data_IF_706035867839
#
_entry.id   IF_706035867839
#
_cell.length_a   1.000
_cell.length_b   1.000
_cell.length_c   1.000
_cell.angle_alpha   90.00
_cell.angle_beta   90.00
_cell.angle_gamma   90.00
#
_symmetry.space_group_name_H-M   'P 1'
#
loop_
_entity.id
_entity.type
_entity.pdbx_description
1 polymer ?
#
# COMPACT_ATOMS: atom_id res chain seq x y z
N UNK A 1 -47.30 25.19 57.79
CA UNK A 1 -47.48 25.17 56.43
C UNK A 1 -47.09 26.35 55.65
N UNK A 2 -45.29 26.12 55.10
CA UNK A 2 -45.38 26.14 53.17
C UNK A 2 -44.98 25.23 52.79
N UNK A 3 -45.14 24.86 51.25
CA UNK A 3 -44.75 24.37 50.09
C UNK A 3 -43.18 23.92 50.34
N UNK A 4 -42.60 22.41 49.65
CA UNK A 4 -42.07 22.00 49.51
C UNK A 4 -42.42 21.61 47.78
N UNK A 5 -41.56 22.50 46.94
CA UNK A 5 -41.42 21.73 44.87
C UNK A 5 -41.39 20.62 45.08
N UNK A 6 -42.10 19.79 44.55
CA UNK A 6 -42.08 18.43 43.85
C UNK A 6 -40.61 18.20 43.10
N UNK A 7 -39.67 17.78 43.33
CA UNK A 7 -38.87 17.41 42.43
C UNK A 7 -39.04 16.31 41.72
N UNK A 8 -39.62 16.43 40.47
CA UNK A 8 -40.15 15.32 39.86
C UNK A 8 -39.36 14.32 39.43
N UNK A 9 -38.78 13.03 39.97
CA UNK A 9 -38.11 12.16 39.38
C UNK A 9 -38.48 11.28 38.15
N UNK A 10 -37.53 11.35 36.95
CA UNK A 10 -38.11 11.30 35.90
C UNK A 10 -38.50 9.25 35.43
N UNK A 11 -39.51 9.56 34.79
CA UNK A 11 -40.03 8.36 34.90
C UNK A 11 -39.23 7.45 34.00
N UNK A 12 -38.96 6.08 34.92
CA UNK A 12 -38.05 4.88 34.42
C UNK A 12 -37.95 4.73 32.87
N UNK A 13 -39.03 4.67 32.49
CA UNK A 13 -39.61 4.70 30.81
C UNK A 13 -38.20 5.98 30.14
N UNK A 14 -37.96 7.33 30.55
CA UNK A 14 -37.34 8.64 29.95
C UNK A 14 -35.99 7.70 30.07
N UNK A 15 -35.39 7.19 31.16
CA UNK A 15 -34.20 6.36 31.27
C UNK A 15 -33.78 5.59 30.38
N UNK A 16 -34.51 4.29 29.84
CA UNK A 16 -34.29 3.26 29.37
C UNK A 16 -34.54 3.98 27.72
N UNK A 17 -35.44 5.30 27.62
CA UNK A 17 -35.19 5.55 26.10
C UNK A 17 -33.84 6.48 25.85
N UNK A 18 -33.23 6.85 26.82
CA UNK A 18 -31.67 7.74 26.63
C UNK A 18 -30.71 6.97 26.56
N UNK A 19 -30.83 5.72 26.90
CA UNK A 19 -29.81 4.89 26.56
C UNK A 19 -30.12 3.51 25.79
N UNK A 20 -30.78 3.62 25.04
CA UNK A 20 -31.23 2.89 23.75
C UNK A 20 -30.44 4.21 22.61
N UNK A 21 -31.01 5.35 22.81
CA UNK A 21 -30.36 6.42 21.93
C UNK A 21 -28.85 6.30 21.87
N UNK A 22 -28.16 6.70 22.91
CA UNK A 22 -26.92 6.47 23.08
C UNK A 22 -26.04 5.13 23.02
N UNK A 23 -26.75 4.28 22.79
CA UNK A 23 -26.06 3.06 21.97
C UNK A 23 -26.38 2.75 20.63
N UNK A 24 -27.26 3.52 20.16
CA UNK A 24 -27.38 3.91 18.42
C UNK A 24 -26.54 4.62 17.84
N UNK A 25 -26.34 5.40 19.12
CA UNK A 25 -25.06 6.53 18.48
C UNK A 25 -23.68 6.24 18.31
N UNK A 26 -23.56 5.22 19.21
CA UNK A 26 -22.05 4.18 19.72
C UNK A 26 -21.76 3.74 18.50
N UNK A 27 -22.54 3.54 17.29
CA UNK A 27 -21.85 2.64 16.10
C UNK A 27 -20.55 3.74 15.07
N UNK A 28 -19.74 3.30 16.02
CA UNK A 28 -18.64 3.98 15.55
C UNK A 28 -18.62 3.69 13.63
N UNK A 29 -18.50 4.32 13.24
CA UNK A 29 -18.49 3.82 11.80
C UNK A 29 -17.32 2.51 11.16
N UNK A 30 -17.97 1.66 11.16
CA UNK A 30 -17.17 0.29 11.09
C UNK A 30 -16.68 0.70 9.64
N UNK A 31 -15.06 1.05 9.65
CA UNK A 31 -14.42 1.42 8.20
C UNK A 31 -14.99 0.83 7.64
N UNK A 32 -15.68 0.59 6.65
CA UNK A 32 -15.80 -0.48 5.04
C UNK A 32 -14.41 -0.23 4.72
N UNK A 33 -13.45 -1.63 5.00
CA UNK A 33 -11.74 -1.67 4.65
C UNK A 33 -12.24 -1.35 2.92
N UNK A 34 -11.53 -0.49 2.64
CA UNK A 34 -11.62 -0.56 1.26
C UNK A 34 -10.68 -1.34 0.49
N UNK A 35 -11.76 -2.07 -1.32
CA UNK A 35 -10.62 -2.84 -1.43
C UNK A 35 -9.74 -2.81 -1.94
N UNK A 36 -9.18 -2.26 -1.75
CA UNK A 36 -7.44 -1.56 -1.78
C UNK A 36 -6.69 -2.60 -0.48
N UNK A 37 -7.40 -2.20 0.47
CA UNK A 37 -6.66 -2.37 2.26
C UNK A 37 -6.91 -3.84 2.05
N UNK A 38 -8.26 -4.21 1.51
CA UNK A 38 -8.38 -5.72 1.77
C UNK A 38 -7.91 -7.04 0.79
N UNK A 39 -8.03 -6.56 -0.58
CA UNK A 39 -7.61 -7.49 -1.11
C UNK A 39 -6.37 -6.68 -2.62
N UNK A 40 -6.36 -5.59 -2.57
CA UNK A 40 -5.51 -4.67 -3.83
C UNK A 40 -4.26 -5.00 -3.30
N UNK A 41 -3.58 -4.68 -1.37
CA UNK A 41 -2.43 -4.98 -1.34
C UNK A 41 -2.19 -6.68 -0.87
N UNK A 42 -3.01 -7.22 -0.73
CA UNK A 42 -2.74 -8.75 -0.80
C UNK A 42 -1.96 -8.81 -2.22
N UNK A 43 -2.60 -8.34 -3.36
CA UNK A 43 -2.14 -8.71 -4.65
C UNK A 43 -1.20 -8.08 -4.79
N UNK A 44 -0.78 -6.86 -4.69
CA UNK A 44 0.31 -6.27 -4.38
C UNK A 44 1.25 -7.38 -4.16
N UNK A 45 1.30 -7.43 -2.76
CA UNK A 45 2.08 -8.46 -2.16
C UNK A 45 2.77 -9.51 -2.85
N UNK A 46 1.96 -10.17 -3.44
CA UNK A 46 1.96 -11.32 -4.25
C UNK A 46 2.33 -11.27 -5.72
N UNK A 47 2.50 -10.46 -5.99
CA UNK A 47 3.28 -9.74 -7.22
C UNK A 47 4.03 -9.46 -7.00
N UNK A 48 4.82 -8.61 -5.95
CA UNK A 48 6.24 -9.17 -5.48
C UNK A 48 6.69 -9.95 -5.07
N UNK A 49 6.25 -11.17 -4.36
CA UNK A 49 6.32 -11.83 -3.94
C UNK A 49 6.94 -12.97 -4.91
N UNK A 50 6.33 -12.91 -6.41
CA UNK A 50 6.57 -13.40 -7.68
C UNK A 50 7.67 -12.96 -8.10
N UNK A 51 8.12 -11.85 -8.33
CA UNK A 51 9.53 -10.61 -8.15
C UNK A 51 10.58 -11.94 -7.09
N UNK A 52 10.26 -11.21 -6.14
CA UNK A 52 11.17 -11.71 -5.47
C UNK A 52 11.68 -13.40 -5.10
N UNK A 53 10.35 -14.04 -5.36
CA UNK A 53 11.12 -15.49 -5.75
C UNK A 53 12.21 -16.16 -6.80
N UNK A 54 12.23 -15.47 -7.94
CA UNK A 54 13.18 -15.13 -9.07
C UNK A 54 14.27 -14.48 -8.31
N UNK A 55 14.77 -14.02 -7.06
CA UNK A 55 15.58 -12.90 -6.71
C UNK A 55 16.10 -11.49 -6.94
N UNK A 56 14.51 -11.24 -7.33
CA UNK A 56 14.53 -9.63 -7.50
C UNK A 56 15.10 -9.27 -8.41
N UNK A 57 15.32 -8.03 -8.62
CA UNK A 57 15.68 -6.89 -10.13
C UNK A 57 17.35 -6.98 -10.51
N UNK A 58 18.14 -7.15 -8.33
CA UNK A 58 19.35 -7.65 -8.13
C UNK A 58 19.70 -8.62 -8.61
N UNK A 59 19.37 -9.82 -8.54
CA UNK A 59 20.15 -11.25 -8.73
C UNK A 59 19.61 -11.68 -10.36
N UNK A 60 18.63 -10.53 -11.29
CA UNK A 60 18.32 -10.91 -12.45
C UNK A 60 19.78 -9.85 -13.03
N UNK A 61 20.16 -8.85 -12.54
CA UNK A 61 21.40 -8.20 -12.93
C UNK A 61 22.85 -8.40 -12.65
N UNK A 62 22.93 -9.49 -11.41
CA UNK A 62 23.95 -10.13 -10.95
C UNK A 62 24.19 -11.57 -12.15
N UNK A 63 23.01 -12.28 -12.59
CA UNK A 63 23.36 -13.47 -13.42
C UNK A 63 23.39 -12.74 -14.86
N UNK A 64 23.01 -11.77 -15.41
CA UNK A 64 23.28 -11.14 -16.63
C UNK A 64 24.47 -10.73 -16.82
N UNK A 65 24.99 -11.80 -17.74
CA UNK A 65 26.34 -11.20 -18.41
C UNK A 65 26.62 -9.69 -18.86
N UNK A 66 27.36 -8.64 -18.43
CA UNK A 66 27.85 -7.61 -18.24
C UNK A 66 26.87 -6.69 -17.27
N UNK A 67 25.97 -6.50 -16.55
CA UNK A 67 25.25 -6.16 -15.99
C UNK A 67 25.33 -6.80 -14.74
N UNK A 68 26.90 -7.08 -13.96
CA UNK A 68 26.81 -7.35 -12.75
C UNK A 68 27.22 -6.19 -11.72
N UNK A 69 28.35 -5.57 -12.52
CA UNK A 69 28.83 -4.28 -11.48
C UNK A 69 27.40 -3.00 -11.45
N UNK A 70 26.08 -3.23 -12.01
CA UNK A 70 24.94 -2.78 -11.88
C UNK A 70 23.90 -2.99 -10.52
N UNK A 71 24.55 -4.43 -10.21
CA UNK A 71 23.16 -4.97 -9.35
C UNK A 71 22.83 -3.93 -8.31
N UNK A 72 23.82 -3.73 -7.86
CA UNK A 72 22.80 -2.51 -6.73
C UNK A 72 22.11 -1.12 -7.40
N UNK A 73 21.93 -1.13 -8.41
CA UNK A 73 21.02 -0.41 -9.08
C UNK A 73 19.25 -1.35 -9.22
N UNK A 74 19.45 -2.76 -9.12
CA UNK A 74 18.63 -4.10 -9.16
C UNK A 74 18.16 -3.72 -7.70
N UNK A 75 19.25 -4.00 -6.52
CA UNK A 75 18.67 -4.18 -4.79
C UNK A 75 17.81 -2.40 -4.67
N UNK A 76 17.72 -1.72 -5.18
CA UNK A 76 17.14 -0.02 -5.48
C UNK A 76 16.12 -0.15 -5.51
N UNK A 77 15.76 -0.95 -6.84
CA UNK A 77 14.29 -1.78 -7.29
C UNK A 77 13.63 -1.84 -6.49
N UNK A 78 14.55 -3.11 -6.17
CA UNK A 78 13.81 -4.23 -4.87
C UNK A 78 13.33 -3.41 -3.63
N UNK A 79 14.15 -2.59 -3.08
CA UNK A 79 14.34 -2.21 -1.91
C UNK A 79 12.65 -0.84 -2.13
N UNK A 80 13.04 -0.40 -3.34
CA UNK A 80 11.94 0.91 -3.36
C UNK A 80 10.84 0.04 -3.47
N UNK A 81 9.85 -0.93 -4.34
CA UNK A 81 8.75 -1.26 -4.48
C UNK A 81 8.52 -1.95 -3.28
N UNK A 82 9.47 -2.59 -2.49
CA UNK A 82 9.07 -2.81 -0.76
C UNK A 82 8.50 -1.93 -0.02
N UNK A 83 9.23 -0.56 -0.06
CA UNK A 83 8.94 0.34 0.69
C UNK A 83 7.82 1.02 0.13
N UNK A 84 7.46 1.29 -1.34
CA UNK A 84 5.80 1.74 -1.50
C UNK A 84 4.49 0.73 -1.13
N UNK A 85 5.37 -0.76 -0.98
CA UNK A 85 4.05 -1.13 -0.71
C UNK A 85 3.61 -1.37 0.99
N UNK A 86 4.62 -1.23 1.57
CA UNK A 86 4.74 -0.91 3.01
C UNK A 86 4.47 0.89 3.61
N UNK A 87 4.26 1.42 2.55
CA UNK A 87 3.05 2.97 2.79
C UNK A 87 2.09 2.79 2.46
N UNK A 88 1.75 1.87 1.65
CA UNK A 88 0.17 1.28 1.49
C UNK A 88 -0.14 0.42 2.50
N UNK A 89 0.45 0.05 3.16
CA UNK A 89 0.00 -0.96 4.55
C UNK A 89 0.18 -0.12 5.40
N UNK A 90 0.82 0.87 5.92
CA UNK A 90 0.99 1.79 6.58
C UNK A 90 -0.40 2.61 6.92
N UNK A 91 -0.86 2.98 5.52
CA UNK A 91 -1.95 3.86 5.45
C UNK A 91 -3.35 3.31 5.81
N UNK A 92 -3.21 1.81 5.33
CA UNK A 92 -4.62 1.25 5.82
C UNK A 92 -4.76 0.79 7.29
N UNK A 93 -3.30 0.78 8.03
CA UNK A 93 -3.24 0.13 9.35
C UNK A 93 -3.72 1.50 10.30
N UNK A 94 -3.30 2.89 9.74
CA UNK A 94 -3.51 3.98 10.31
C UNK A 94 -5.06 4.25 9.76
N UNK A 95 -6.06 3.59 9.53
CA UNK A 95 -7.63 3.74 9.02
C UNK A 95 -7.38 4.89 7.56
N UNK A 96 -6.29 5.03 7.08
CA UNK A 96 -5.99 5.92 5.61
C UNK A 96 -6.59 5.08 4.95
N UNK A 97 -6.96 5.66 3.55
CA UNK A 97 -7.45 5.05 2.68
C UNK A 97 -6.54 5.45 1.42
N UNK A 98 -5.60 4.28 0.85
CA UNK A 98 -4.96 4.71 -0.58
C UNK A 98 -5.56 4.82 -1.61
N UNK A 99 -5.08 6.22 -2.45
CA UNK A 99 -5.74 6.21 -4.08
C UNK A 99 -5.31 4.62 -4.93
N UNK A 100 -6.91 5.26 -5.41
CA UNK A 100 -6.17 4.08 -7.10
C UNK A 100 -5.24 4.63 -7.74
N UNK A 101 -4.71 5.98 -8.01
CA UNK A 101 -3.83 6.28 -8.77
C UNK A 101 -2.58 5.62 -7.99
N UNK A 102 -2.45 5.85 -6.82
CA UNK A 102 -1.23 5.29 -5.95
C UNK A 102 -0.89 3.57 -6.43
N UNK A 103 -2.21 3.03 -5.63
CA UNK A 103 -2.29 1.64 -6.22
C UNK A 103 -1.86 1.04 -7.26
N UNK A 104 -2.62 1.92 -8.26
CA UNK A 104 -1.86 1.18 -10.07
C UNK A 104 -0.86 1.97 -10.18
N UNK A 105 -0.13 2.96 -9.34
CA UNK A 105 1.37 3.26 -9.78
C UNK A 105 1.86 2.14 -9.39
N UNK A 106 2.01 1.47 -7.94
CA UNK A 106 2.93 0.68 -7.48
C UNK A 106 2.46 -0.74 -8.37
N UNK A 107 1.57 -1.01 -8.95
CA UNK A 107 0.83 -2.31 -9.52
C UNK A 107 1.45 -1.97 -11.22
N UNK A 108 1.99 -0.83 -11.76
CA UNK A 108 2.54 -0.36 -12.83
C UNK A 108 3.97 -1.09 -12.78
N UNK A 109 4.87 -0.01 -11.85
CA UNK A 109 5.86 -0.55 -11.26
C UNK A 109 6.30 -1.87 -11.45
N UNK A 110 5.80 -3.01 -10.09
CA UNK A 110 5.87 -4.50 -10.50
C UNK A 110 6.07 -4.92 -11.48
N UNK A 111 4.82 -4.29 -12.43
CA UNK A 111 4.94 -4.89 -13.82
C UNK A 111 6.14 -4.67 -14.58
N UNK A 112 6.22 -4.06 -14.26
CA UNK A 112 7.81 -3.33 -15.34
C UNK A 112 8.90 -3.87 -15.36
N UNK A 113 9.09 -4.22 -13.21
CA UNK A 113 9.90 -5.12 -13.51
C UNK A 113 10.02 -6.34 -13.71
N UNK A 114 8.87 -7.39 -13.57
CA UNK A 114 8.68 -8.38 -13.92
C UNK A 114 8.85 -8.34 -15.53
N UNK A 115 8.68 -7.40 -16.45
CA UNK A 115 9.18 -7.29 -17.56
C UNK A 115 10.84 -7.39 -17.76
N UNK A 116 11.46 -7.31 -17.46
CA UNK A 116 12.73 -7.40 -17.29
C UNK A 116 13.21 -8.84 -17.70
N UNK A 117 12.75 -9.77 -16.85
CA UNK A 117 12.95 -11.07 -16.95
C UNK A 117 11.94 -11.71 -17.99
N UNK A 118 11.48 -11.23 -18.98
CA UNK A 118 10.70 -11.48 -20.29
C UNK A 118 12.11 -10.50 -21.32
N UNK A 119 12.59 -9.84 -21.49
CA UNK A 119 13.67 -9.63 -22.29
C UNK A 119 14.24 -10.64 -22.48
N UNK A 120 14.58 -11.10 -24.40
CA UNK A 120 15.77 -11.68 -24.95
C UNK A 120 16.83 -10.55 -24.42
N UNK A 121 17.72 -11.32 -24.03
CA UNK A 121 19.28 -11.15 -24.04
C UNK A 121 20.11 -11.18 -24.87
N UNK A 122 19.38 -11.71 -25.99
CA UNK A 122 19.99 -11.50 -27.41
C UNK A 122 20.17 -10.58 -28.46
N UNK A 123 18.80 -9.57 -27.73
CA UNK A 123 18.55 -8.51 -28.40
C UNK A 123 18.53 -7.47 -27.96
N UNK A 124 18.56 -7.58 -26.60
CA UNK A 124 18.22 -6.17 -25.75
C UNK A 124 19.80 -5.90 -25.48
N UNK A 125 20.24 -4.93 -25.37
CA UNK A 125 21.96 -4.42 -24.76
C UNK A 125 21.90 -4.18 -23.49
N UNK A 126 23.09 -4.05 -22.63
CA UNK A 126 22.62 -4.12 -21.30
C UNK A 126 22.60 -2.50 -21.28
N UNK A 127 22.74 -1.34 -21.90
CA UNK A 127 22.60 -0.40 -21.96
C UNK A 127 20.58 0.37 -21.49
N UNK A 128 20.01 -0.69 -22.82
CA UNK A 128 19.03 -0.53 -22.84
C UNK A 128 18.03 -1.08 -21.41
N UNK A 129 18.94 -2.61 -21.05
CA UNK A 129 18.20 -3.06 -19.43
C UNK A 129 18.58 -2.07 -18.75
N UNK A 130 19.48 -0.95 -18.24
CA UNK A 130 19.71 0.20 -17.60
C UNK A 130 19.24 0.84 -17.36
N UNK A 131 18.74 1.34 -18.76
CA UNK A 131 17.77 2.33 -19.12
C UNK A 131 16.29 2.01 -18.30
N UNK A 132 15.90 0.94 -18.62
CA UNK A 132 14.81 0.48 -17.82
C UNK A 132 14.52 0.37 -16.46
N UNK A 133 15.60 -0.09 -16.11
CA UNK A 133 15.56 -0.19 -14.15
C UNK A 133 15.82 0.93 -14.02
N UNK A 134 16.95 2.14 -14.43
CA UNK A 134 17.04 3.71 -13.87
C UNK A 134 15.06 4.01 -14.33
N UNK A 135 14.13 3.79 -15.23
CA UNK A 135 13.51 4.15 -14.93
C UNK A 135 12.09 3.97 -14.04
N UNK A 136 12.36 2.59 -13.48
CA UNK A 136 11.36 2.27 -12.37
C UNK A 136 12.03 2.86 -11.31
N UNK A 137 13.54 3.21 -10.97
CA UNK A 137 13.94 3.48 -9.68
C UNK A 137 13.67 4.86 -9.72
N UNK A 138 13.78 5.91 -10.99
CA UNK A 138 13.16 7.65 -10.63
C UNK A 138 11.48 7.55 -10.66
N UNK A 139 10.68 6.65 -11.00
CA UNK A 139 9.33 6.30 -11.29
C UNK A 139 8.62 6.11 -9.63
N UNK A 140 9.64 5.36 -8.88
CA UNK A 140 9.82 4.79 -7.26
C UNK A 140 9.83 6.30 -6.72
N UNK A 141 10.84 6.82 -7.04
CA UNK A 141 11.47 7.91 -6.38
C UNK A 141 9.98 8.59 -6.13
N UNK A 142 9.67 9.20 -7.31
CA UNK A 142 8.80 10.09 -7.47
C UNK A 142 7.22 9.56 -7.42
N UNK A 143 6.93 8.33 -7.27
CA UNK A 143 5.80 8.04 -6.79
C UNK A 143 6.01 7.94 -4.63
N UNK A 144 7.32 7.65 -4.30
CA UNK A 144 7.34 7.51 -2.88
C UNK A 144 7.37 9.09 -2.35
N UNK A 145 7.41 10.25 -3.46
CA UNK A 145 7.51 11.45 -2.91
C UNK A 145 6.55 12.06 -2.77
N UNK A 146 5.13 11.64 -4.06
CA UNK A 146 3.82 12.08 -3.93
C UNK A 146 3.44 11.66 -2.87
N UNK A 147 3.51 10.61 -2.44
CA UNK A 147 2.95 9.60 -1.11
C UNK A 147 3.87 10.66 0.51
N UNK A 148 4.74 11.26 0.06
CA UNK A 148 5.54 12.38 1.28
C UNK A 148 6.64 11.07 2.28
N UNK A 149 7.16 10.57 1.03
CA UNK A 149 8.23 9.84 1.71
C UNK A 149 9.33 10.14 1.32
#
# INVERSE_FOLDING_TARGET
MPNRPFLGLPSKKLVMSLGFIAFLLSTSPLMAQDPICKNGLRDLKGSFDVLQGRGGIWAYLEQTPGLRDSSMLGLQVDGKLQRLIVVLETMCKDGKTPTMESFNGIQSLIGDARVLFNLNTDKTTSEEILTKVKAIIKSSDDLLASLGQ
#
